data_IF_624306456731
#
_entry.id   IF_624306456731
#
_cell.length_a   1.000
_cell.length_b   1.000
_cell.length_c   1.000
_cell.angle_alpha   90.00
_cell.angle_beta   90.00
_cell.angle_gamma   90.00
#
_symmetry.space_group_name_H-M   'P 1'
#
loop_
_entity.id
_entity.type
_entity.pdbx_description
1 polymer ?
#
# COMPACT_ATOMS: atom_id res chain seq x y z
N UNK A 1 -9.02 11.46 -14.88
CA UNK A 1 -8.57 10.47 -13.68
C UNK A 1 -9.36 9.41 -14.15
N UNK A 2 -9.30 7.90 -14.71
CA UNK A 2 -10.26 6.85 -14.62
C UNK A 2 -11.05 6.54 -13.26
N UNK A 3 -11.74 5.88 -13.02
CA UNK A 3 -12.53 5.33 -12.36
C UNK A 3 -11.68 4.78 -10.87
N UNK A 4 -10.54 4.06 -11.93
CA UNK A 4 -9.97 2.82 -10.98
C UNK A 4 -8.60 3.71 -9.88
N UNK A 5 -8.48 4.80 -10.81
CA UNK A 5 -7.61 5.46 -10.16
C UNK A 5 -8.10 6.41 -8.75
N UNK A 6 -9.46 6.93 -8.95
CA UNK A 6 -10.26 7.11 -8.17
C UNK A 6 -10.46 6.18 -7.04
N UNK A 7 -10.68 4.92 -7.39
CA UNK A 7 -10.85 4.31 -6.20
C UNK A 7 -9.42 4.12 -5.46
N UNK A 8 -8.52 3.99 -5.70
CA UNK A 8 -7.29 3.87 -5.69
C UNK A 8 -7.01 4.97 -4.50
N UNK A 9 -6.89 6.11 -4.84
CA UNK A 9 -6.52 7.05 -3.91
C UNK A 9 -8.00 7.09 -2.63
N UNK A 10 -8.81 6.43 -3.10
CA UNK A 10 -10.05 6.79 -1.79
C UNK A 10 -9.35 5.54 -0.75
N UNK A 11 -8.81 4.38 -1.45
CA UNK A 11 -8.60 3.26 -0.68
C UNK A 11 -7.14 3.92 0.13
N UNK A 12 -6.26 4.51 -0.08
CA UNK A 12 -5.05 5.34 0.27
C UNK A 12 -5.44 5.91 1.69
N UNK A 13 -6.00 6.99 1.14
CA UNK A 13 -6.77 7.63 2.23
C UNK A 13 -7.17 6.10 3.43
N UNK A 14 -7.99 5.49 3.14
CA UNK A 14 -8.74 4.58 3.78
C UNK A 14 -7.49 3.99 4.69
N UNK A 15 -6.36 3.49 3.84
CA UNK A 15 -5.63 2.78 4.75
C UNK A 15 -4.75 3.72 5.57
N UNK A 16 -4.27 5.02 4.87
CA UNK A 16 -3.54 6.30 6.25
C UNK A 16 -4.92 6.24 7.25
N UNK A 17 -5.86 6.34 7.28
CA UNK A 17 -6.76 6.81 8.07
C UNK A 17 -6.84 5.53 9.44
N UNK A 18 -6.89 4.66 8.70
CA UNK A 18 -6.45 2.98 8.98
C UNK A 18 -5.34 2.95 10.33
N UNK A 19 -4.53 3.39 8.89
CA UNK A 19 -3.04 3.41 10.15
C UNK A 19 -2.91 4.25 11.29
N UNK A 20 -3.61 5.82 11.32
CA UNK A 20 -3.58 6.53 12.38
C UNK A 20 -4.90 5.94 13.40
N UNK A 21 -5.37 4.37 13.27
CA UNK A 21 -6.55 3.91 14.33
C UNK A 21 -7.78 4.30 14.09
N UNK A 22 -8.36 4.37 12.96
CA UNK A 22 -9.77 5.04 12.39
C UNK A 22 -10.70 3.89 12.13
N UNK A 23 -11.43 3.85 12.28
CA UNK A 23 -12.45 3.21 12.14
C UNK A 23 -12.54 2.36 10.65
N UNK A 24 -12.97 1.25 10.41
CA UNK A 24 -13.18 0.76 8.97
C UNK A 24 -14.41 1.25 8.23
N UNK A 25 -14.34 1.45 7.14
CA UNK A 25 -15.06 2.73 5.91
C UNK A 25 -15.64 1.83 4.83
N UNK A 26 -16.15 1.94 4.17
CA UNK A 26 -17.02 1.54 2.31
C UNK A 26 -15.73 2.59 1.60
N UNK A 27 -15.49 2.10 0.80
CA UNK A 27 -14.83 2.77 -0.40
C UNK A 27 -16.03 3.01 -1.30
N UNK A 28 -15.48 4.28 -2.53
CA UNK A 28 -16.37 4.94 -2.44
C UNK A 28 -16.72 3.54 -3.97
N UNK A 29 -17.95 3.86 -4.52
CA UNK A 29 -18.79 2.71 -5.08
C UNK A 29 -18.98 1.29 -4.81
N UNK A 30 -18.69 0.90 -3.02
CA UNK A 30 -18.33 -0.82 -2.67
C UNK A 30 -19.51 -0.33 -1.80
N UNK A 31 -20.69 -0.91 -1.79
CA UNK A 31 -22.20 -0.84 -0.69
C UNK A 31 -21.93 -1.73 0.08
N UNK A 32 -21.20 -2.92 0.07
CA UNK A 32 -21.50 -4.30 1.06
C UNK A 32 -20.11 -4.22 1.54
N UNK A 33 -18.69 -3.79 1.52
CA UNK A 33 -17.77 -4.17 1.90
C UNK A 33 -17.15 -3.13 2.85
N UNK A 34 -17.03 -3.03 4.10
CA UNK A 34 -16.04 -2.05 5.01
C UNK A 34 -14.36 -2.94 4.93
N UNK A 35 -13.40 -1.80 4.39
CA UNK A 35 -12.41 -2.26 4.60
C UNK A 35 -11.59 -1.15 5.95
N UNK A 36 -10.44 -2.16 6.29
CA UNK A 36 -9.60 -1.01 7.67
C UNK A 36 -9.83 -0.90 8.93
N UNK A 37 -9.69 -0.25 9.69
CA UNK A 37 -9.74 -0.09 11.16
C UNK A 37 -8.88 -1.29 11.40
N UNK A 38 -8.36 -1.49 13.41
CA UNK A 38 -7.38 -2.01 14.02
C UNK A 38 -7.06 -3.15 13.79
N UNK A 39 -7.91 -4.08 13.61
CA UNK A 39 -8.01 -5.63 13.09
C UNK A 39 -6.98 -6.15 11.89
N UNK A 40 -7.54 -5.09 10.54
CA UNK A 40 -6.38 -4.74 9.40
C UNK A 40 -5.41 -4.46 9.57
N UNK A 41 -5.11 -3.50 10.51
CA UNK A 41 -3.42 -3.08 10.69
C UNK A 41 -3.06 -3.79 11.57
N UNK A 42 -3.37 -4.33 12.39
CA UNK A 42 -2.97 -5.68 13.14
C UNK A 42 -2.67 -7.11 12.32
N UNK A 43 -3.17 -7.30 11.46
CA UNK A 43 -3.27 -8.46 10.61
C UNK A 43 -1.68 -7.96 9.30
N UNK A 44 -1.75 -6.39 8.93
CA UNK A 44 -0.52 -6.13 8.38
C UNK A 44 0.92 -6.26 8.72
N UNK A 45 0.67 -6.39 10.17
CA UNK A 45 2.26 -6.40 10.96
C UNK A 45 2.38 -7.28 11.46
N UNK A 46 1.70 -8.18 11.26
CA UNK A 46 1.85 -9.89 12.26
C UNK A 46 3.42 -10.31 11.93
N UNK A 47 3.73 -10.67 13.39
CA UNK A 47 4.76 -11.29 13.47
C UNK A 47 5.45 -12.36 13.53
N UNK A 48 6.83 -12.18 12.60
CA UNK A 48 7.70 -13.48 12.04
C UNK A 48 7.43 -15.07 12.84
N UNK A 49 7.76 -14.52 14.24
CA UNK A 49 8.18 -15.42 15.10
C UNK A 49 6.96 -16.40 15.60
N UNK A 50 7.98 -17.90 15.41
CA UNK A 50 6.54 -19.09 15.71
C UNK A 50 6.82 -18.68 17.29
N UNK A 51 7.97 -18.26 18.14
CA UNK A 51 7.69 -18.30 19.60
C UNK A 51 6.62 -16.83 20.01
N UNK A 52 6.05 -17.14 20.94
CA UNK A 52 4.94 -16.45 21.54
C UNK A 52 5.11 -15.17 22.45
N UNK A 53 6.45 -15.13 22.96
CA UNK A 53 7.14 -14.40 24.05
C UNK A 53 7.66 -13.30 23.03
N UNK A 54 8.31 -13.64 22.12
CA UNK A 54 9.32 -13.00 21.35
C UNK A 54 8.67 -12.29 20.32
N UNK A 55 6.94 -12.88 19.54
CA UNK A 55 6.70 -12.40 18.83
C UNK A 55 5.57 -11.33 19.45
N UNK A 56 5.29 -11.42 20.98
CA UNK A 56 4.34 -10.44 21.53
C UNK A 56 5.92 -8.84 22.19
N UNK A 57 7.04 -9.07 22.05
CA UNK A 57 7.82 -8.08 22.51
C UNK A 57 8.20 -7.52 21.38
N UNK A 58 8.40 -8.04 19.97
CA UNK A 58 8.65 -7.66 18.78
C UNK A 58 7.34 -7.14 18.31
N UNK A 59 6.01 -7.38 18.43
CA UNK A 59 4.72 -6.86 18.12
C UNK A 59 5.24 -4.99 18.82
N UNK A 60 5.02 -5.36 19.75
CA UNK A 60 4.75 -3.63 20.30
C UNK A 60 5.81 -2.61 19.81
N UNK A 61 7.19 -2.70 19.85
CA UNK A 61 7.94 -1.92 19.48
C UNK A 61 8.33 -1.90 18.02
N UNK A 62 8.42 -3.15 16.89
CA UNK A 62 8.42 -3.09 15.63
C UNK A 62 7.07 -2.69 15.04
N UNK A 63 6.19 -2.76 15.53
CA UNK A 63 4.64 -2.74 14.95
C UNK A 63 4.66 -1.41 14.91
N UNK A 64 4.62 -0.70 15.73
CA UNK A 64 5.00 0.73 16.10
C UNK A 64 5.45 1.70 15.27
N UNK A 65 6.88 1.19 14.76
CA UNK A 65 7.83 1.63 13.63
C UNK A 65 7.53 1.62 12.48
N UNK A 66 6.90 0.44 12.37
CA UNK A 66 6.80 0.09 10.44
C UNK A 66 5.44 0.69 10.37
N UNK A 67 4.71 0.66 11.04
CA UNK A 67 3.19 1.17 10.86
C UNK A 67 3.59 3.21 11.23
N UNK A 68 4.28 3.20 11.35
CA UNK A 68 4.26 4.69 11.41
C UNK A 68 5.11 5.07 10.33
N UNK A 69 6.21 4.19 9.75
CA UNK A 69 7.21 4.10 8.12
C UNK A 69 5.83 3.76 7.22
N UNK A 70 5.18 2.70 7.17
CA UNK A 70 4.10 2.77 6.06
C UNK A 70 3.21 4.35 6.45
N UNK A 71 2.44 4.78 7.45
CA UNK A 71 2.07 5.78 7.30
C UNK A 71 2.78 7.11 6.34
N UNK A 72 3.47 7.57 6.87
CA UNK A 72 4.59 8.14 6.12
C UNK A 72 4.99 8.25 4.91
N UNK A 73 4.85 7.14 4.82
CA UNK A 73 4.99 6.88 3.08
C UNK A 73 3.94 6.62 1.99
N UNK A 74 2.67 6.40 2.53
CA UNK A 74 1.38 6.36 2.32
C UNK A 74 0.99 7.90 1.89
N UNK A 75 1.55 8.75 3.46
CA UNK A 75 0.62 10.00 3.09
C UNK A 75 1.51 10.99 1.97
N UNK A 76 2.87 10.59 2.00
CA UNK A 76 3.72 11.27 0.92
C UNK A 76 3.29 10.97 -0.92
N UNK A 77 2.98 9.29 -0.51
CA UNK A 77 2.06 9.09 -2.14
C UNK A 77 0.89 9.56 -2.48
N UNK A 78 0.13 9.92 -1.61
CA UNK A 78 -1.21 10.81 -1.58
C UNK A 78 -0.66 12.60 -1.79
N UNK A 79 0.74 12.72 -1.20
CA UNK A 79 0.34 14.24 -1.72
C UNK A 79 1.27 14.23 -2.76
N UNK A 80 1.85 13.14 -3.43
CA UNK A 80 2.86 13.45 -4.57
C UNK A 80 1.84 12.86 -5.90
N UNK A 81 0.85 11.48 -5.87
CA UNK A 81 0.34 11.00 -7.08
C UNK A 81 0.00 11.63 -8.06
N UNK A 82 -0.59 12.71 -8.17
CA UNK A 82 -0.49 13.58 -9.79
C UNK A 82 0.48 13.87 -10.16
N UNK A 83 1.90 13.45 -9.68
CA UNK A 83 2.82 14.07 -10.06
C UNK A 83 3.47 12.76 -11.32
N UNK A 84 3.90 12.89 -12.64
CA UNK A 84 4.34 11.63 -13.37
C UNK A 84 5.79 10.86 -12.47
N UNK A 85 5.52 10.01 -13.18
CA UNK A 85 7.10 9.05 -12.65
C UNK A 85 7.95 9.36 -13.43
N UNK A 86 8.44 10.67 -14.32
CA UNK A 86 9.40 10.78 -14.61
C UNK A 86 9.91 12.14 -13.72
N UNK A 87 9.25 12.79 -13.38
CA UNK A 87 9.13 14.17 -12.76
C UNK A 87 9.21 13.36 -10.37
N UNK A 88 9.66 12.21 -10.18
CA UNK A 88 10.17 11.70 -9.12
C UNK A 88 11.02 11.57 -8.70
N UNK A 89 11.66 12.10 -7.43
CA UNK A 89 13.05 12.03 -7.09
C UNK A 89 12.92 10.25 -6.24
N UNK A 90 13.61 9.87 -5.48
CA UNK A 90 13.80 8.57 -4.97
C UNK A 90 13.32 8.49 -4.09
N UNK A 91 12.70 9.47 -2.96
CA UNK A 91 12.11 9.54 -2.00
C UNK A 91 10.26 9.45 -2.10
N UNK A 92 10.01 10.18 -2.95
CA UNK A 92 8.73 10.45 -3.93
C UNK A 92 8.43 8.39 -4.31
N UNK A 93 9.47 7.90 -5.50
CA UNK A 93 8.75 6.92 -5.76
C UNK A 93 9.11 6.03 -4.33
N UNK A 94 9.92 5.64 -3.15
CA UNK A 94 10.09 5.04 -2.44
C UNK A 94 8.92 5.01 -1.98
N UNK A 95 8.38 6.57 -1.64
CA UNK A 95 6.36 6.71 -1.01
C UNK A 95 5.59 5.77 -1.53
N UNK A 96 5.26 5.54 -2.70
CA UNK A 96 4.43 5.12 -3.88
C UNK A 96 4.99 3.69 -4.14
N UNK A 97 5.98 3.37 -3.78
CA UNK A 97 6.33 2.13 -4.17
C UNK A 97 5.91 1.16 -2.62
N UNK A 98 6.13 2.08 -1.29
CA UNK A 98 5.99 1.03 -0.25
C UNK A 98 4.16 1.01 0.04
N UNK A 99 4.07 2.49 -0.37
CA UNK A 99 2.21 2.64 -0.31
C UNK A 99 1.38 1.22 -1.43
N UNK A 100 2.03 0.92 -2.88
CA UNK A 100 1.23 -0.09 -3.48
C UNK A 100 1.98 -1.22 -2.74
N UNK A 101 3.23 -1.69 -2.16
CA UNK A 101 3.44 -2.88 -1.73
C UNK A 101 2.57 -3.33 -0.45
N UNK A 102 2.03 -2.77 0.11
CA UNK A 102 1.26 -2.76 1.25
C UNK A 102 -0.86 -2.69 0.93
N UNK A 103 -0.75 -1.52 0.18
CA UNK A 103 -2.16 -1.99 -0.21
C UNK A 103 -3.26 -2.54 -0.41
N UNK A 104 -2.65 -3.58 -1.81
CA UNK A 104 -3.11 -4.88 -1.92
C UNK A 104 -2.96 -5.90 -0.84
N UNK A 105 -2.61 -5.96 0.26
CA UNK A 105 -2.36 -6.85 1.27
C UNK A 105 -3.64 -5.99 2.43
N UNK A 106 -3.85 -4.68 2.44
CA UNK A 106 -4.96 -4.39 3.48
C UNK A 106 -6.16 -4.89 2.88
N UNK A 107 -6.00 -4.62 1.32
CA UNK A 107 -7.50 -5.02 0.70
C UNK A 107 -7.99 -6.95 0.81
N UNK A 108 -6.81 -7.34 0.12
CA UNK A 108 -7.13 -8.73 -0.15
C UNK A 108 -7.47 -9.40 1.31
N UNK A 109 -7.23 -8.68 2.19
CA UNK A 109 -7.80 -9.51 3.42
C UNK A 109 -9.45 -10.00 3.62
N UNK A 110 -10.20 -9.07 2.93
CA UNK A 110 -11.71 -9.72 2.53
C UNK A 110 -12.09 -10.32 1.75
N UNK A 111 -11.64 -10.95 0.76
CA UNK A 111 -11.41 -11.93 -0.51
C UNK A 111 -12.24 -13.05 0.23
N UNK A 112 -12.09 -13.48 1.40
CA UNK A 112 -12.81 -14.40 2.57
C UNK A 112 -14.07 -14.59 2.84
N UNK A 113 -14.58 -13.23 2.47
CA UNK A 113 -15.85 -13.00 3.50
C UNK A 113 -17.17 -13.30 2.01
N UNK A 114 -18.20 -14.43 2.92
CA UNK A 114 -19.29 -14.98 1.44
C UNK A 114 -20.03 -13.45 1.18
N UNK A 115 -19.89 -13.00 -0.08
CA UNK A 115 -20.48 -11.83 -1.15
C UNK A 115 -19.73 -10.92 -1.55
N UNK A 116 -18.28 -10.92 -0.74
CA UNK A 116 -17.16 -9.90 -0.86
C UNK A 116 -16.22 -10.21 -2.41
N UNK A 117 -16.47 -10.82 -3.31
CA UNK A 117 -15.28 -11.41 -4.60
C UNK A 117 -16.04 -10.81 -6.06
N UNK A 118 -16.26 -9.49 -5.68
CA UNK A 118 -15.68 -8.78 -7.07
C UNK A 118 -14.71 -7.54 -6.74
N UNK A 119 -15.23 -6.73 -6.00
CA UNK A 119 -14.88 -5.15 -6.29
C UNK A 119 -13.61 -5.02 -5.91
N UNK A 120 -12.97 -5.50 -4.77
CA UNK A 120 -12.36 -5.10 -3.81
C UNK A 120 -10.91 -5.96 -4.41
N UNK A 121 -11.00 -6.89 -4.91
CA UNK A 121 -10.20 -8.27 -5.36
C UNK A 121 -9.56 -7.89 -6.39
N UNK A 122 -10.47 -7.14 -7.76
CA UNK A 122 -10.46 -6.55 -8.94
C UNK A 122 -9.16 -4.85 -8.51
N UNK A 123 -9.50 -4.05 -7.55
CA UNK A 123 -8.99 -2.89 -6.90
C UNK A 123 -7.48 -3.60 -6.33
N UNK A 124 -7.41 -4.79 -6.04
CA UNK A 124 -6.14 -4.90 -5.24
C UNK A 124 -4.93 -5.84 -6.52
N UNK A 125 -5.56 -6.13 -7.59
CA UNK A 125 -5.00 -6.62 -8.63
C UNK A 125 -4.64 -5.02 -9.37
N UNK A 126 -5.23 -4.51 -9.35
CA UNK A 126 -4.90 -3.14 -9.89
C UNK A 126 -3.63 -2.53 -9.18
N UNK A 127 -3.65 -2.27 -8.21
CA UNK A 127 -2.75 -2.20 -7.32
C UNK A 127 -1.20 -2.59 -7.69
N UNK A 128 -1.32 -4.25 -7.56
CA UNK A 128 0.16 -4.92 -7.92
C UNK A 128 0.16 -4.58 -9.27
N UNK A 129 -0.67 -4.45 -10.10
CA UNK A 129 -0.40 -4.32 -11.70
C UNK A 129 -0.03 -3.12 -11.59
N UNK A 130 -0.11 -1.57 -10.82
CA UNK A 130 0.78 -0.90 -11.02
C UNK A 130 1.94 -0.43 -10.34
N UNK A 131 1.68 -1.33 -8.98
CA UNK A 131 3.56 -1.68 -8.39
C UNK A 131 4.50 -2.08 -9.57
N UNK A 132 3.92 -3.21 -10.09
CA UNK A 132 5.24 -4.01 -11.10
C UNK A 132 5.32 -2.71 -12.25
N UNK A 133 4.34 -2.33 -12.65
CA UNK A 133 4.45 -1.19 -13.80
C UNK A 133 5.24 -0.03 -13.67
N UNK A 134 5.06 0.43 -12.37
CA UNK A 134 5.97 1.79 -12.04
C UNK A 134 7.54 1.03 -11.24
N UNK A 135 7.61 -0.31 -10.52
CA UNK A 135 9.42 -0.56 -10.78
C UNK A 135 9.29 -0.53 -11.74
N UNK A 136 9.21 -1.29 -12.67
CA UNK A 136 9.54 -1.24 -14.28
C UNK A 136 10.45 0.02 -14.72
N UNK A 137 9.18 0.90 -14.92
CA UNK A 137 9.16 2.30 -15.73
C UNK A 137 10.44 2.49 -14.82
N UNK A 138 11.06 2.72 -13.37
CA UNK A 138 12.14 3.71 -12.12
C UNK A 138 13.03 2.76 -13.01
N UNK A 139 13.07 1.07 -12.90
CA UNK A 139 14.72 0.74 -13.40
C UNK A 139 14.84 0.78 -14.71
N UNK A 140 14.30 1.24 -15.59
CA UNK A 140 14.43 1.58 -16.66
C UNK A 140 15.10 2.93 -17.11
N UNK A 141 14.30 3.80 -16.45
CA UNK A 141 14.95 5.27 -16.28
C UNK A 141 16.53 5.07 -15.77
N UNK A 142 16.81 4.41 -14.57
CA UNK A 142 17.81 4.29 -13.58
C UNK A 142 19.04 3.79 -14.48
N UNK A 143 18.82 2.69 -15.37
CA UNK A 143 19.66 1.70 -16.10
C UNK A 143 19.94 2.75 -17.26
N UNK A 144 19.18 3.18 -18.41
CA UNK A 144 19.15 3.79 -18.97
C UNK A 144 20.15 5.16 -19.12
N UNK A 145 20.39 5.69 -17.75
CA UNK A 145 20.73 6.71 -17.86
C UNK A 145 22.44 6.89 -17.24
N UNK A 146 22.82 5.20 -17.12
CA UNK A 146 24.25 5.31 -16.89
C UNK A 146 25.12 4.68 -17.98
N UNK A 147 26.06 6.06 -18.16
CA UNK A 147 27.01 5.74 -19.42
C UNK A 147 27.60 4.05 -19.81
N UNK A 148 27.70 3.37 -20.76
CA UNK A 148 28.08 2.59 -20.85
C UNK A 148 29.82 2.73 -20.90
N UNK A 149 30.69 2.26 -19.64
CA UNK A 149 32.20 2.39 -19.92
C UNK A 149 32.31 1.36 -20.49
N UNK A 150 32.68 1.66 -21.81
CA UNK A 150 33.36 0.99 -23.26
C UNK A 150 34.75 0.50 -22.51
N UNK A 151 35.14 -0.81 -21.74
CA UNK A 151 36.16 -1.27 -21.55
C UNK A 151 36.35 -2.10 -23.05
#
# INVERSE_FOLDING_TARGET
>A
MNYEAQRLLHALEVFADSLRGGKPRRLAGMLLTKVGGPVAVARLFRPVSPNGEYAAQFRARHEAGMRAEVLRSVQRALETWDRPLSELDQADFDARFVALAHLPRFLDDHAGEPGSISDIGVLAKYCLALHDNMASAWLQRTFQGAPRTSD
#
